data_IF_828886389003
#
_entry.id   IF_828886389003
#
_cell.length_a   1.000
_cell.length_b   1.000
_cell.length_c   1.000
_cell.angle_alpha   90.00
_cell.angle_beta   90.00
_cell.angle_gamma   90.00
#
_symmetry.space_group_name_H-M   'P 1'
#
loop_
_entity.id
_entity.type
_entity.pdbx_description
1 polymer ?
#
# COMPACT_ATOMS: atom_id res chain seq x y z
N UNK A 1 -14.57 -4.95 -7.90
CA UNK A 1 -13.46 -4.08 -7.40
C UNK A 1 -12.99 -4.86 -6.14
N UNK A 2 -13.94 -5.72 -5.46
CA UNK A 2 -13.28 -6.39 -4.19
C UNK A 2 -12.28 -7.34 -4.45
N UNK A 3 -12.88 -8.44 -5.69
CA UNK A 3 -11.67 -9.28 -6.40
C UNK A 3 -10.30 -9.04 -6.85
N UNK A 4 -10.45 -7.74 -7.42
CA UNK A 4 -9.02 -7.37 -8.53
C UNK A 4 -8.49 -6.63 -7.14
N UNK A 5 -9.21 -5.74 -6.36
CA UNK A 5 -8.52 -4.66 -5.21
C UNK A 5 -7.96 -5.51 -4.10
N UNK A 6 -8.94 -6.12 -3.54
CA UNK A 6 -9.11 -7.13 -2.40
C UNK A 6 -8.67 -8.55 -2.25
N UNK A 7 -9.28 -9.11 -3.34
CA UNK A 7 -8.54 -11.05 -3.30
C UNK A 7 -7.04 -10.86 -3.48
N UNK A 8 -6.83 -10.27 -4.78
CA UNK A 8 -5.55 -10.19 -5.21
C UNK A 8 -4.64 -9.68 -4.98
N UNK A 9 -4.74 -8.55 -4.25
CA UNK A 9 -3.75 -8.23 -3.18
C UNK A 9 -2.80 -9.13 -2.25
N UNK A 10 -4.42 -9.67 -1.30
CA UNK A 10 -4.06 -10.79 -0.22
C UNK A 10 -3.56 -11.63 -0.40
N UNK A 11 -3.88 -12.19 -1.32
CA UNK A 11 -3.06 -13.40 -1.95
C UNK A 11 -1.70 -13.18 -2.30
N UNK A 12 -1.36 -11.84 -3.08
CA UNK A 12 0.22 -11.47 -3.24
C UNK A 12 0.87 -10.96 -1.96
N UNK A 13 0.15 -10.85 -0.69
CA UNK A 13 0.49 -10.65 0.25
C UNK A 13 0.76 -11.73 1.31
N UNK A 14 -0.37 -12.70 1.36
CA UNK A 14 0.01 -14.08 1.29
C UNK A 14 1.49 -15.10 1.42
N UNK A 15 1.31 -14.70 -0.38
CA UNK A 15 2.69 -15.44 -0.98
C UNK A 15 3.72 -15.17 -0.28
N UNK A 16 3.73 -13.80 0.49
CA UNK A 16 5.27 -12.94 0.70
C UNK A 16 5.46 -13.74 1.99
N UNK A 17 3.94 -13.07 2.81
CA UNK A 17 4.40 -14.14 4.25
C UNK A 17 4.70 -15.37 4.18
N UNK A 18 4.25 -16.57 3.08
CA UNK A 18 4.75 -17.72 2.54
C UNK A 18 6.75 -18.30 2.55
N UNK A 19 7.35 -16.86 1.82
CA UNK A 19 8.37 -16.82 2.48
C UNK A 19 9.89 -16.82 3.30
N UNK A 20 9.05 -16.45 3.78
CA UNK A 20 9.60 -16.36 5.12
C UNK A 20 9.66 -17.40 6.24
N UNK A 21 10.83 -17.80 6.85
CA UNK A 21 11.13 -19.06 7.90
C UNK A 21 10.07 -18.74 9.11
N UNK A 22 9.72 -19.45 9.78
CA UNK A 22 8.60 -19.25 11.14
C UNK A 22 9.51 -19.87 12.15
N UNK A 23 9.48 -19.20 12.94
CA UNK A 23 9.92 -19.82 14.47
C UNK A 23 9.26 -21.01 14.63
N UNK A 24 7.78 -21.28 14.40
CA UNK A 24 7.42 -22.23 15.06
C UNK A 24 5.96 -22.83 13.59
N UNK A 25 6.04 -24.20 13.66
CA UNK A 25 4.92 -24.38 13.24
C UNK A 25 3.42 -24.08 12.69
N UNK A 26 3.33 -23.72 14.01
CA UNK A 26 1.94 -22.81 14.47
C UNK A 26 1.55 -21.68 13.47
N UNK A 27 3.07 -20.83 13.93
CA UNK A 27 3.10 -19.59 13.27
C UNK A 27 3.42 -19.84 11.69
N UNK A 28 3.92 -20.55 11.59
CA UNK A 28 3.71 -21.02 9.48
C UNK A 28 2.45 -21.36 9.26
N UNK A 29 2.07 -21.89 9.80
CA UNK A 29 0.24 -21.86 9.23
C UNK A 29 -0.82 -20.81 9.52
N UNK A 30 -0.72 -20.40 10.78
CA UNK A 30 -1.32 -19.14 10.85
C UNK A 30 -1.11 -17.99 10.12
N UNK A 31 -0.06 -17.18 10.66
CA UNK A 31 0.21 -15.86 10.08
C UNK A 31 0.04 -15.67 8.82
N UNK A 32 0.32 -16.12 8.00
CA UNK A 32 0.27 -15.83 6.26
C UNK A 32 -1.37 -15.73 5.63
N UNK A 33 -2.48 -16.23 7.04
CA UNK A 33 -3.68 -16.26 6.79
C UNK A 33 -4.06 -14.43 6.96
N UNK A 34 -3.35 -13.62 8.15
CA UNK A 34 -3.00 -12.35 8.33
C UNK A 34 -3.40 -11.66 7.13
N UNK A 35 -2.57 -12.09 5.94
CA UNK A 35 -2.93 -11.48 4.68
C UNK A 35 -4.55 -11.13 3.93
N UNK A 36 -5.27 -12.34 4.60
CA UNK A 36 -6.55 -11.94 4.22
C UNK A 36 -7.67 -10.86 4.53
N UNK A 37 -6.98 -10.50 5.63
CA UNK A 37 -7.67 -8.86 6.29
C UNK A 37 -7.78 -8.26 5.70
N UNK A 38 -6.94 -7.86 4.68
CA UNK A 38 -6.34 -6.62 3.16
C UNK A 38 -8.12 -6.97 2.54
N UNK A 39 -8.35 -8.17 2.10
CA UNK A 39 -9.80 -8.09 1.02
C UNK A 39 -10.89 -8.09 2.49
N UNK A 40 -11.04 -8.57 3.42
CA UNK A 40 -11.95 -8.24 4.52
C UNK A 40 -12.09 -6.45 4.76
N UNK A 41 -11.08 -6.08 4.68
CA UNK A 41 -11.21 -4.68 4.83
C UNK A 41 -11.24 -3.73 3.58
N UNK A 42 -11.07 -4.50 2.41
CA UNK A 42 -11.39 -3.91 1.17
C UNK A 42 -13.05 -3.90 0.88
N UNK A 43 -13.59 -5.36 1.13
CA UNK A 43 -14.92 -5.22 1.31
C UNK A 43 -16.02 -4.10 2.71
N UNK A 44 -15.36 -4.27 3.36
CA UNK A 44 -15.39 -2.95 4.56
C UNK A 44 -15.53 -1.64 4.40
N UNK A 45 -14.67 -1.25 3.71
CA UNK A 45 -14.24 0.04 2.49
C UNK A 45 -15.39 0.17 1.72
N UNK A 46 -15.50 -0.88 0.40
CA UNK A 46 -16.54 -0.56 -0.39
C UNK A 46 -18.02 -0.50 0.04
N UNK A 47 -18.05 -1.10 1.33
CA UNK A 47 -19.64 -1.06 1.70
C UNK A 47 -19.77 0.14 2.68
N UNK A 48 -18.80 0.75 2.77
CA UNK A 48 -18.70 2.34 3.62
C UNK A 48 -18.87 3.36 2.45
N UNK A 49 -18.00 3.26 1.52
CA UNK A 49 -18.12 4.09 0.73
C UNK A 49 -19.32 3.56 -0.23
N UNK A 50 -20.38 2.76 -0.18
CA UNK A 50 -21.54 3.21 -1.07
C UNK A 50 -22.53 3.74 -0.37
N UNK A 51 -22.57 3.55 0.77
CA UNK A 51 -23.36 4.36 1.65
C UNK A 51 -23.08 5.51 2.60
N UNK A 52 -21.68 6.20 1.99
CA UNK A 52 -21.80 7.41 2.71
C UNK A 52 -21.91 8.83 1.24
N UNK A 53 -22.65 9.11 1.73
CA UNK A 53 -23.21 10.44 0.68
C UNK A 53 -22.12 12.01 0.55
N UNK A 54 -21.32 11.79 1.41
CA UNK A 54 -20.23 13.13 1.61
C UNK A 54 -19.16 12.37 0.68
N UNK A 55 -18.96 11.40 -0.02
CA UNK A 55 -17.73 11.41 -1.09
C UNK A 55 -18.27 11.91 -2.33
N UNK A 56 -18.68 12.57 -2.53
CA UNK A 56 -18.90 13.75 -3.77
C UNK A 56 -17.48 14.46 -4.46
N UNK A 57 -16.60 15.20 -3.53
CA UNK A 57 -15.67 15.56 -3.80
C UNK A 57 -14.22 15.54 -3.60
N UNK A 58 -14.19 14.63 -2.58
CA UNK A 58 -12.51 13.63 -1.88
C UNK A 58 -13.31 12.45 -1.62
N UNK A 59 -12.07 11.96 -1.96
CA UNK A 59 -11.89 10.53 -1.26
C UNK A 59 -11.64 10.50 0.30
N UNK A 60 -12.49 9.89 1.10
CA UNK A 60 -12.17 9.33 2.45
C UNK A 60 -11.71 7.96 2.37
N UNK A 61 -10.40 7.67 3.57
CA UNK A 61 -9.71 6.62 3.46
C UNK A 61 -8.94 6.51 2.29
N UNK A 62 -7.79 5.22 1.90
CA UNK A 62 -6.91 5.37 0.82
C UNK A 62 -7.86 4.14 -0.07
N UNK A 63 -7.83 4.46 -1.12
CA UNK A 63 -8.49 3.69 -2.44
C UNK A 63 -8.04 2.26 -2.54
N UNK A 64 -8.96 1.85 -2.79
CA UNK A 64 -8.36 -0.02 -2.99
C UNK A 64 -7.50 -0.02 -3.74
N UNK A 65 -7.86 0.62 -4.95
CA UNK A 65 -6.67 0.58 -6.18
C UNK A 65 -5.26 0.99 -5.71
N UNK A 66 -5.10 1.78 -4.90
CA UNK A 66 -4.03 2.20 -4.75
C UNK A 66 -3.50 1.46 -3.47
N UNK A 67 -4.17 1.05 -2.53
CA UNK A 67 -3.55 -0.08 -1.99
C UNK A 67 -2.79 -1.21 -2.84
N UNK A 68 -3.69 -1.58 -3.65
CA UNK A 68 -3.79 -3.00 -4.68
C UNK A 68 -2.54 -2.67 -5.08
N UNK A 69 -2.14 -1.88 -5.79
CA UNK A 69 -0.96 -0.71 -6.31
C UNK A 69 0.56 -1.14 -5.88
N UNK A 70 0.32 -0.60 -4.39
CA UNK A 70 1.30 -0.50 -3.39
C UNK A 70 1.79 -2.32 -2.93
N UNK A 71 0.57 -2.78 -2.74
CA UNK A 71 0.79 -3.91 -2.32
C UNK A 71 1.68 -5.04 -3.58
N UNK A 72 1.39 -4.73 -4.75
CA UNK A 72 1.91 -5.64 -5.70
C UNK A 72 3.14 -4.83 -5.73
N UNK A 73 3.59 -3.54 -6.01
CA UNK A 73 4.85 -2.96 -5.78
C UNK A 73 5.94 -3.66 -5.01
N UNK A 74 5.23 -3.60 -3.21
CA UNK A 74 6.10 -4.72 -2.34
C UNK A 74 6.33 -6.20 -2.76
N UNK A 75 5.35 -6.36 -3.92
CA UNK A 75 5.63 -7.84 -4.04
C UNK A 75 6.63 -8.25 -4.74
N UNK A 76 7.16 -7.26 -5.93
CA UNK A 76 8.30 -7.04 -6.23
C UNK A 76 9.40 -6.80 -5.81
N UNK A 77 9.16 -6.27 -4.82
CA UNK A 77 10.69 -5.79 -4.13
C UNK A 77 12.08 -6.42 -4.18
N UNK A 78 11.78 -8.02 -3.77
CA UNK A 78 12.80 -9.29 -3.58
C UNK A 78 13.24 -8.80 -5.50
N UNK A 79 12.66 -8.76 -6.11
CA UNK A 79 13.12 -9.12 -7.72
C UNK A 79 13.52 -7.45 -7.99
N UNK A 80 13.08 -6.80 -7.48
CA UNK A 80 14.05 -5.29 -7.65
C UNK A 80 15.20 -5.13 -7.80
N UNK A 81 15.97 -5.66 -8.52
CA UNK A 81 17.77 -4.89 -9.48
C UNK A 81 16.42 -3.81 -9.76
N UNK A 82 17.37 -3.11 -9.19
CA UNK A 82 17.62 -1.56 -9.89
C UNK A 82 18.14 -1.27 -10.77
N UNK A 83 17.31 -1.01 -12.02
CA UNK A 83 18.07 -0.97 -13.43
C UNK A 83 19.71 -0.48 -13.28
N UNK A 84 19.89 0.27 -12.45
CA UNK A 84 21.26 0.96 -12.24
C UNK A 84 21.98 0.86 -11.00
N UNK A 85 21.76 0.32 -9.44
CA UNK A 85 22.04 -0.36 -8.40
C UNK A 85 21.58 -0.99 -8.04
N UNK A 86 23.07 -2.56 -7.81
CA UNK A 86 22.07 -3.41 -6.90
C UNK A 86 22.55 -2.93 -5.36
N UNK A 87 21.40 -2.88 -4.37
CA UNK A 87 21.14 -2.76 -3.17
C UNK A 87 21.15 -3.93 -2.40
N UNK A 88 22.20 -4.58 -1.81
CA UNK A 88 22.16 -6.36 -1.69
C UNK A 88 22.03 -6.11 -0.24
N UNK A 89 21.69 -4.65 0.55
CA UNK A 89 22.20 -4.33 2.00
C UNK A 89 20.06 -4.03 1.89
N UNK A 90 19.65 -3.86 1.39
CA UNK A 90 18.39 -3.87 1.71
C UNK A 90 17.66 -4.97 1.03
N UNK A 91 18.04 -5.52 0.20
CA UNK A 91 17.53 -7.17 -0.37
C UNK A 91 18.23 -7.79 1.01
N UNK A 92 18.97 -7.69 1.88
CA UNK A 92 19.42 -8.55 3.28
C UNK A 92 18.27 -8.14 4.48
N UNK A 93 18.35 -6.87 4.49
CA UNK A 93 17.33 -6.67 5.34
C UNK A 93 15.55 -7.42 5.26
N UNK A 94 15.67 -7.02 3.79
CA UNK A 94 14.23 -7.80 3.77
C UNK A 94 14.13 -9.52 3.68
N UNK A 95 15.33 -9.88 3.72
CA UNK A 95 15.42 -11.23 3.38
C UNK A 95 15.54 -11.58 5.47
N UNK A 96 16.00 -10.79 5.77
CA UNK A 96 16.28 -10.96 7.73
C UNK A 96 14.82 -11.87 8.16
N UNK A 97 14.50 -12.77 8.67
CA UNK A 97 13.84 -13.66 9.08
C UNK A 97 12.87 -12.74 10.16
N UNK A 98 13.41 -12.15 11.33
CA UNK A 98 12.33 -11.21 12.21
C UNK A 98 12.24 -10.23 11.67
N UNK A 99 12.92 -9.45 10.88
CA UNK A 99 12.40 -7.98 10.38
C UNK A 99 11.62 -8.24 9.35
N UNK A 100 11.67 -8.79 8.04
CA UNK A 100 10.92 -8.88 7.32
C UNK A 100 9.30 -9.06 7.80
N UNK A 101 9.39 -10.15 7.97
CA UNK A 101 8.01 -10.64 8.65
C UNK A 101 7.33 -9.64 10.10
N UNK A 102 8.48 -9.04 10.60
CA UNK A 102 7.62 -7.97 11.44
C UNK A 102 6.88 -6.75 10.13
N UNK A 103 7.86 -6.43 9.69
CA UNK A 103 7.49 -5.14 8.66
C UNK A 103 6.42 -5.94 7.79
N UNK A 104 6.06 -6.88 7.70
CA UNK A 104 4.88 -7.53 6.81
C UNK A 104 3.54 -7.41 7.85
N UNK A 105 3.67 -8.12 8.77
CA UNK A 105 2.62 -7.56 9.57
C UNK A 105 2.07 -6.19 10.05
N UNK A 106 3.49 -4.83 10.55
CA UNK A 106 3.09 -3.88 10.59
C UNK A 106 2.41 -3.36 9.49
N UNK A 107 2.98 -3.61 8.15
CA UNK A 107 2.52 -3.05 7.12
C UNK A 107 0.90 -3.30 6.85
N UNK A 108 0.49 -4.82 7.23
CA UNK A 108 -0.67 -5.28 6.51
C UNK A 108 -1.94 -4.34 7.68
N UNK A 109 -1.50 -4.33 8.87
CA UNK A 109 -1.74 -3.90 10.04
C UNK A 109 -2.53 -1.99 9.42
N UNK A 110 -1.24 -1.55 8.77
CA UNK A 110 -1.44 -0.29 8.41
C UNK A 110 -2.04 0.18 7.65
N UNK A 111 -2.13 -0.72 6.86
CA UNK A 111 -2.56 -1.07 5.29
C UNK A 111 -4.69 -1.31 5.66
N UNK A 112 -4.89 -2.16 6.70
CA UNK A 112 -5.81 -2.35 6.81
C UNK A 112 -6.53 -1.10 7.96
N UNK A 113 -6.09 -0.15 8.51
CA UNK A 113 -6.48 1.17 9.29
C UNK A 113 -6.48 1.65 8.19
N UNK A 114 -5.98 2.29 7.33
CA UNK A 114 -5.88 3.03 6.16
C UNK A 114 -6.73 2.68 5.61
N UNK A 115 -7.45 1.74 5.17
CA UNK A 115 -8.68 1.53 4.11
C UNK A 115 -9.89 1.86 4.60
N UNK A 116 -9.83 2.08 6.21
CA UNK A 116 -11.36 1.93 6.89
C UNK A 116 -11.35 3.41 7.25
N UNK A 117 -10.21 4.28 7.38
CA UNK A 117 -9.33 5.72 8.21
C UNK A 117 -10.78 6.45 7.10
N UNK A 118 -10.86 8.01 8.12
CA UNK A 118 -11.43 8.75 7.58
C UNK A 118 -10.94 10.22 7.11
N UNK A 119 -9.35 9.68 6.88
CA UNK A 119 -8.44 10.44 6.13
C UNK A 119 -8.38 10.89 4.70
N UNK A 120 -8.97 11.97 4.93
CA UNK A 120 -9.35 12.63 3.22
C UNK A 120 -7.62 12.82 2.09
N UNK A 121 -8.09 11.67 1.58
CA UNK A 121 -7.18 11.39 0.57
C UNK A 121 -6.84 12.60 -0.66
N UNK A 122 -5.77 12.85 -0.92
CA UNK A 122 -5.98 13.99 -2.03
C UNK A 122 -6.55 13.39 -3.55
N UNK A 123 -7.28 13.77 -4.19
CA UNK A 123 -7.88 14.40 -5.07
C UNK A 123 -7.26 14.43 -6.16
N UNK A 124 -6.53 13.34 -6.90
CA UNK A 124 -6.16 13.61 -8.74
C UNK A 124 -7.29 13.78 -9.88
N UNK A 125 -8.60 13.74 -9.38
CA UNK A 125 -9.44 14.30 -10.16
C UNK A 125 -9.12 15.65 -10.51
N UNK A 126 -8.89 16.85 -9.38
CA UNK A 126 -8.90 17.78 -9.56
C UNK A 126 -7.90 19.00 -10.66
N UNK A 127 -7.60 19.41 -11.26
CA UNK A 127 -6.54 19.88 -12.09
C UNK A 127 -5.94 20.75 -11.80
N UNK A 128 -5.20 20.24 -11.27
CA UNK A 128 -3.80 21.31 -10.51
C UNK A 128 -2.63 21.17 -10.74
N UNK A 129 -1.82 22.32 -10.50
CA UNK A 129 -0.50 22.26 -11.07
C UNK A 129 0.38 20.75 -9.67
N UNK A 130 0.16 20.89 -8.85
CA UNK A 130 0.59 19.49 -8.07
C UNK A 130 0.16 18.35 -8.26
N UNK A 131 -0.89 18.14 -9.16
CA UNK A 131 -1.32 16.66 -9.93
C UNK A 131 -0.54 16.30 -10.85
N UNK A 132 -0.14 17.58 -11.57
CA UNK A 132 0.74 16.84 -13.10
C UNK A 132 2.22 16.41 -12.80
N UNK A 133 2.82 17.28 -11.37
CA UNK A 133 4.57 16.96 -10.91
C UNK A 133 4.07 15.69 -9.75
N UNK A 134 2.98 15.24 -9.34
CA UNK A 134 2.99 14.05 -9.12
C UNK A 134 2.64 12.99 -10.32
N UNK A 135 2.11 13.12 -11.23
CA UNK A 135 2.26 12.25 -12.18
C UNK A 135 3.45 12.23 -13.03
N UNK A 136 4.00 12.73 -12.67
CA UNK A 136 5.71 13.32 -13.63
C UNK A 136 6.94 12.58 -12.40
N UNK A 137 6.58 13.00 -11.09
CA UNK A 137 7.36 11.79 -10.56
C UNK A 137 6.77 10.59 -10.32
N UNK A 138 5.70 9.89 -10.05
CA UNK A 138 5.22 8.64 -10.32
C UNK A 138 5.68 8.12 -11.50
N UNK A 139 5.37 8.40 -12.74
CA UNK A 139 6.56 8.03 -13.75
C UNK A 139 7.67 7.81 -14.27
N UNK A 140 8.36 8.64 -13.30
CA UNK A 140 9.94 8.75 -13.25
C UNK A 140 9.94 7.79 -12.31
N UNK A 141 9.59 7.52 -11.36
CA UNK A 141 10.08 6.21 -10.43
C UNK A 141 9.69 5.48 -10.73
N UNK A 142 8.71 4.90 -11.22
CA UNK A 142 8.24 3.55 -12.30
C UNK A 142 9.42 3.26 -13.26
N UNK A 143 9.97 3.76 -13.78
CA UNK A 143 11.04 3.96 -15.08
C UNK A 143 11.99 4.00 -14.19
N UNK A 144 12.38 4.37 -12.93
CA UNK A 144 13.63 3.97 -12.55
C UNK A 144 13.57 3.12 -11.75
N UNK A 145 12.83 2.62 -10.57
CA UNK A 145 12.69 1.53 -9.74
C UNK A 145 11.46 -0.37 -10.61
N UNK A 146 10.75 -0.02 -11.91
CA UNK A 146 10.47 -0.66 -11.94
C UNK A 146 8.89 -0.52 -11.16
N UNK A 147 8.24 -2.05 -11.53
CA UNK A 147 6.89 -2.23 -10.45
C UNK A 147 7.63 -2.05 -8.94
N UNK A 148 8.67 -2.17 -8.51
CA UNK A 148 8.67 -1.73 -6.84
C UNK A 148 8.42 -0.22 -6.72
N UNK A 149 8.77 0.89 -8.16
CA UNK A 149 8.33 2.16 -8.39
C UNK A 149 7.22 2.94 -7.84
N UNK A 150 6.22 1.62 -8.05
CA UNK A 150 4.76 1.84 -7.94
C UNK A 150 4.19 1.48 -6.17
N UNK A 151 5.19 0.59 -5.51
CA UNK A 151 4.91 1.22 -4.19
C UNK A 151 5.18 2.27 -3.80
N UNK A 152 6.48 2.73 -4.14
CA UNK A 152 7.39 4.07 -3.73
C UNK A 152 6.12 5.38 -3.95
N UNK A 153 5.55 5.14 -5.39
CA UNK A 153 5.00 6.66 -5.72
C UNK A 153 3.35 6.06 -5.06
N UNK A 154 3.00 5.33 -4.49
CA UNK A 154 1.92 4.83 -3.99
C UNK A 154 1.72 5.45 -1.88
N UNK A 155 3.36 5.15 -1.48
CA UNK A 155 3.50 5.69 -0.29
C UNK A 155 3.63 7.16 -0.23
N UNK A 156 4.41 7.59 -1.71
CA UNK A 156 4.55 9.52 -1.69
C UNK A 156 2.72 9.68 -1.23
N UNK A 157 1.47 9.28 -2.57
CA UNK A 157 0.59 9.68 -2.43
C UNK A 157 0.34 9.35 -0.79
N UNK A 158 0.50 8.55 -0.17
CA UNK A 158 -0.21 8.51 1.16
C UNK A 158 0.17 9.46 2.05
N UNK A 159 1.70 9.76 1.99
CA UNK A 159 2.33 10.71 2.39
C UNK A 159 2.14 12.14 2.50
N UNK A 160 2.14 12.66 1.34
CA UNK A 160 1.68 13.75 0.55
C UNK A 160 0.08 13.80 0.91
N UNK A 161 -0.87 12.96 0.73
CA UNK A 161 -2.45 13.42 1.23
C UNK A 161 -2.26 13.42 3.08
N UNK A 162 -1.53 12.74 3.80
CA UNK A 162 -1.82 13.14 5.23
C UNK A 162 -0.92 14.60 5.44
N UNK A 163 0.32 14.76 5.13
CA UNK A 163 0.87 16.39 5.26
C UNK A 163 -0.08 17.49 5.12
N UNK A 164 -0.65 17.31 3.58
CA UNK A 164 -1.69 18.19 3.39
C UNK A 164 -3.30 18.41 4.34
N UNK A 165 -3.05 17.11 4.90
CA UNK A 165 -4.53 17.31 6.00
C UNK A 165 -4.14 17.81 6.70
N UNK A 166 -2.67 17.86 7.48
CA UNK A 166 -2.21 18.75 8.43
C UNK A 166 -2.34 20.14 8.27
N UNK A 167 -1.99 20.28 7.15
CA UNK A 167 -1.59 21.67 6.60
C UNK A 167 -2.63 22.14 6.40
N UNK A 168 -4.24 21.83 6.44
CA UNK A 168 -5.64 22.00 6.12
C UNK A 168 -6.14 21.77 7.63
N UNK A 169 -6.14 21.42 8.40
CA UNK A 169 -6.18 21.54 9.74
C UNK A 169 -6.00 22.72 10.50
N UNK A 170 -4.86 23.55 10.47
CA UNK A 170 -4.24 24.34 11.25
C UNK A 170 -4.64 25.73 10.44
N UNK A 171 -5.62 25.76 9.46
CA UNK A 171 -6.35 27.12 9.10
C UNK A 171 -8.07 26.89 9.44
N UNK A 172 -8.05 26.40 10.55
CA UNK A 172 -9.52 26.41 10.89
C UNK A 172 -9.40 26.69 12.48
#
# INVERSE_FOLDING_TARGET
>A
DDITFGIAPAALMFSLFKQYPYVTEFAATYVPYLAFLISAFSALRLAKFNNDKRQTKSFIGLPTPANALLIAGIANAPMASFMWMDWPEFATLWTCPGVGLSVLIILTGTLCYLLVSEIPMFSLKERGKLQYIFIVVCALLILLCGFFGLAVAMATYITISWVMMIINSDDV
#
